data_IF_217734877920
#
_entry.id   IF_217734877920
#
_cell.length_a   1.000
_cell.length_b   1.000
_cell.length_c   1.000
_cell.angle_alpha   90.00
_cell.angle_beta   90.00
_cell.angle_gamma   90.00
#
_symmetry.space_group_name_H-M   'P 1'
#
loop_
_entity.id
_entity.type
_entity.pdbx_description
1 polymer ?
#
# COMPACT_ATOMS: atom_id res chain seq x y z
N UNK A 1 -11.65 13.68 -15.20
CA UNK A 1 -11.36 13.30 -16.47
C UNK A 1 -10.44 11.62 -15.53
N UNK A 2 -11.19 10.51 -16.12
CA UNK A 2 -10.20 9.63 -15.52
C UNK A 2 -9.16 9.47 -16.27
N UNK A 3 -7.69 9.85 -15.29
CA UNK A 3 -6.56 9.33 -15.64
C UNK A 3 -6.26 8.07 -15.87
N UNK A 4 -5.45 7.55 -17.23
CA UNK A 4 -5.08 6.37 -17.85
C UNK A 4 -4.82 5.48 -16.52
N UNK A 5 -4.38 4.38 -15.72
CA UNK A 5 -4.70 3.86 -14.50
C UNK A 5 -3.97 2.67 -15.41
N UNK A 6 -2.78 2.49 -15.11
CA UNK A 6 -1.80 1.44 -16.01
C UNK A 6 -2.30 0.48 -15.03
N UNK A 7 -2.59 -0.76 -15.93
CA UNK A 7 -3.06 -2.22 -15.72
C UNK A 7 -2.44 -2.93 -14.15
N UNK A 8 -0.70 -2.20 -14.11
CA UNK A 8 0.04 -2.81 -13.07
C UNK A 8 -0.82 -2.20 -11.28
N UNK A 9 -1.69 -0.86 -11.35
CA UNK A 9 -1.50 -0.20 -10.56
C UNK A 9 -2.83 -0.55 -9.67
N UNK A 10 -4.21 -1.41 -10.27
CA UNK A 10 -5.03 -2.35 -9.48
C UNK A 10 -4.17 -3.23 -8.79
N UNK A 11 -3.37 -4.09 -9.92
CA UNK A 11 -2.26 -5.09 -8.64
C UNK A 11 -1.96 -4.83 -7.68
N UNK A 12 -0.94 -4.19 -7.44
CA UNK A 12 -0.30 -3.02 -6.26
C UNK A 12 -1.13 -3.05 -5.60
N UNK A 13 -2.30 -2.36 -5.66
CA UNK A 13 -3.05 -2.06 -4.49
C UNK A 13 -3.90 -3.39 -3.92
N UNK A 14 -4.16 -4.19 -4.95
CA UNK A 14 -5.04 -5.71 -4.33
C UNK A 14 -3.57 -6.39 -3.49
N UNK A 15 -2.76 -5.91 -3.55
CA UNK A 15 -1.53 -6.81 -2.97
C UNK A 15 -1.10 -6.38 -1.21
N UNK A 16 -1.61 -4.82 -2.01
CA UNK A 16 -1.06 -3.84 -0.03
C UNK A 16 -2.21 -4.15 0.47
N UNK A 17 -3.43 -4.15 0.26
CA UNK A 17 -4.77 -4.46 0.95
C UNK A 17 -4.90 -5.60 1.51
N UNK A 18 -3.90 -6.50 1.17
CA UNK A 18 -4.10 -8.16 1.21
C UNK A 18 -3.15 -8.16 2.83
N UNK A 19 -2.13 -7.75 2.36
CA UNK A 19 -1.00 -7.60 3.44
C UNK A 19 -1.22 -6.86 4.79
N UNK A 20 -1.80 -5.77 4.54
CA UNK A 20 -2.50 -4.56 5.40
C UNK A 20 -3.15 -5.24 6.45
N UNK A 21 -4.38 -5.54 5.69
CA UNK A 21 -5.80 -5.32 6.43
C UNK A 21 -5.54 -7.17 6.95
N UNK A 22 -5.04 -7.96 6.76
CA UNK A 22 -4.57 -9.50 7.66
C UNK A 22 -3.59 -9.44 8.09
N UNK A 23 -2.76 -8.16 8.36
CA UNK A 23 -1.41 -8.09 9.03
C UNK A 23 -0.40 -9.30 8.58
N UNK A 24 0.09 -9.45 7.34
CA UNK A 24 0.49 -10.04 7.31
C UNK A 24 2.48 -9.73 7.16
N UNK A 25 3.31 -10.60 7.04
CA UNK A 25 4.46 -10.16 6.93
C UNK A 25 4.67 -9.90 5.10
N UNK A 26 5.52 -8.97 5.02
CA UNK A 26 5.52 -8.24 3.40
C UNK A 26 6.19 -9.50 2.51
N UNK A 27 6.86 -10.41 3.43
CA UNK A 27 7.42 -11.89 2.44
C UNK A 27 6.09 -12.67 2.18
N UNK A 28 5.41 -12.70 2.53
CA UNK A 28 4.04 -13.39 1.88
C UNK A 28 3.80 -13.20 0.15
N UNK A 29 4.23 -12.39 -0.37
CA UNK A 29 4.10 -11.71 -1.67
C UNK A 29 4.98 -12.76 -2.43
N UNK A 30 5.25 -13.26 -2.06
CA UNK A 30 6.93 -14.21 -2.41
C UNK A 30 6.72 -15.43 -1.88
N UNK A 31 5.62 -15.95 -0.96
CA UNK A 31 5.69 -16.55 -0.31
C UNK A 31 4.89 -18.34 -1.48
N UNK A 32 5.13 -19.05 -1.63
CA UNK A 32 5.22 -20.37 -3.02
C UNK A 32 3.47 -20.93 -2.64
N UNK A 33 2.92 -21.18 -1.26
CA UNK A 33 1.67 -21.42 -0.90
C UNK A 33 0.62 -20.05 -1.07
N UNK A 34 1.07 -19.01 -1.11
CA UNK A 34 0.01 -17.77 -1.39
C UNK A 34 0.39 -17.97 -3.33
N UNK A 35 1.54 -17.92 -3.88
CA UNK A 35 1.25 -17.53 -5.08
C UNK A 35 0.79 -19.30 -5.94
N UNK A 36 0.27 -19.95 -5.41
CA UNK A 36 -0.66 -21.20 -5.87
C UNK A 36 -2.02 -20.64 -5.18
N UNK A 37 -2.51 -20.27 -4.64
CA UNK A 37 -3.71 -20.25 -4.20
C UNK A 37 -4.24 -18.99 -4.61
N UNK A 38 -3.73 -18.02 -4.24
CA UNK A 38 -3.99 -16.31 -5.16
C UNK A 38 -4.09 -15.70 -6.70
N UNK A 39 -5.43 -15.18 -7.02
CA UNK A 39 -5.32 -14.88 -8.48
C UNK A 39 -4.61 -13.55 -8.97
N UNK A 40 -3.60 -13.36 -7.78
CA UNK A 40 -3.29 -12.27 -8.02
C UNK A 40 -1.80 -12.14 -8.62
N UNK A 41 -1.57 -11.48 -10.10
CA UNK A 41 -0.22 -11.66 -10.32
C UNK A 41 0.67 -11.05 -9.63
N UNK A 42 1.74 -12.10 -9.45
CA UNK A 42 3.20 -12.59 -8.65
C UNK A 42 3.74 -10.62 -8.51
N UNK A 43 4.11 -10.54 -7.55
CA UNK A 43 5.11 -9.29 -7.18
C UNK A 43 6.35 -9.94 -6.21
N UNK A 44 7.74 -8.84 -6.66
CA UNK A 44 8.33 -9.37 -5.60
C UNK A 44 8.18 -8.37 -4.39
N UNK A 45 8.87 -8.38 -2.90
CA UNK A 45 8.70 -8.29 -2.10
C UNK A 45 9.55 -6.53 -1.71
N UNK A 46 10.41 -6.19 -2.18
CA UNK A 46 10.79 -5.16 -2.87
C UNK A 46 9.77 -4.04 -3.55
N UNK A 47 8.81 -4.28 -4.36
CA UNK A 47 8.10 -3.84 -5.20
C UNK A 47 6.90 -3.42 -4.22
N UNK A 48 6.74 -4.28 -3.84
CA UNK A 48 5.55 -4.62 -2.42
C UNK A 48 5.89 -3.02 -1.45
N UNK A 49 7.36 -3.41 -1.22
CA UNK A 49 7.85 -2.17 -0.23
C UNK A 49 7.50 -0.76 -0.68
N UNK A 50 8.44 -0.83 -2.06
CA UNK A 50 8.26 0.53 -2.62
C UNK A 50 7.02 1.24 -2.80
N UNK A 51 5.80 0.46 -3.39
CA UNK A 51 5.00 0.98 -3.24
C UNK A 51 4.15 1.23 -2.10
N UNK A 52 4.89 0.48 -1.34
CA UNK A 52 3.89 1.05 0.29
C UNK A 52 4.61 2.33 0.18
N UNK A 53 5.76 2.63 0.35
CA UNK A 53 6.38 3.75 0.97
C UNK A 53 6.10 5.21 -0.15
N UNK A 54 5.73 5.03 -1.67
CA UNK A 54 4.89 5.79 -2.05
C UNK A 54 3.64 6.06 -2.15
N UNK A 55 2.83 5.16 -1.52
CA UNK A 55 1.30 5.42 -0.73
C UNK A 55 1.68 6.43 0.74
N UNK A 56 2.67 5.71 1.36
CA UNK A 56 2.81 6.38 2.78
C UNK A 56 3.08 8.10 2.25
N UNK A 57 3.95 8.07 1.84
CA UNK A 57 4.34 9.70 1.20
C UNK A 57 3.36 10.19 0.41
N UNK A 58 2.77 10.01 -0.48
CA UNK A 58 1.13 10.10 -0.88
C UNK A 58 0.02 10.85 -0.21
N UNK A 59 -0.19 9.98 0.81
CA UNK A 59 -0.84 10.30 2.02
C UNK A 59 -0.46 11.50 2.51
N UNK A 60 0.74 11.30 3.10
CA UNK A 60 1.31 12.08 3.96
C UNK A 60 1.33 13.37 3.69
N UNK A 61 1.07 13.32 2.15
CA UNK A 61 1.27 14.97 1.61
C UNK A 61 -0.37 15.31 1.31
N UNK A 62 -1.03 14.98 1.05
CA UNK A 62 -2.63 14.82 1.20
C UNK A 62 -2.84 15.31 2.97
N UNK A 63 -2.68 14.84 3.60
CA UNK A 63 -2.67 14.97 4.80
C UNK A 63 -1.82 16.03 5.29
N UNK A 64 -1.45 16.43 5.34
CA UNK A 64 -0.44 17.62 5.70
C UNK A 64 -1.02 18.69 4.81
N UNK A 65 -1.38 18.61 3.62
CA UNK A 65 -2.26 19.55 3.06
C UNK A 65 -3.47 20.21 3.57
N UNK A 66 -4.06 19.01 4.34
CA UNK A 66 -5.75 18.91 4.88
C UNK A 66 -5.43 19.46 6.01
N UNK A 67 -4.58 19.46 7.01
CA UNK A 67 -4.18 19.48 8.48
C UNK A 67 -3.77 21.02 8.57
N UNK A 68 -3.19 21.41 7.32
CA UNK A 68 -2.68 23.10 7.15
C UNK A 68 -1.38 23.54 7.94
N UNK A 69 -1.32 24.64 8.17
CA UNK A 69 0.01 25.49 9.64
C UNK A 69 -0.12 24.90 10.62
N UNK A 70 -2.04 24.96 11.03
CA UNK A 70 -1.98 24.76 12.44
C UNK A 70 -3.20 23.61 12.96
N UNK A 71 -2.42 22.79 13.36
CA UNK A 71 -2.94 21.44 14.21
C UNK A 71 -2.76 21.20 15.49
N UNK A 72 -3.77 20.63 16.08
CA UNK A 72 -2.98 19.99 17.82
C UNK A 72 -3.03 18.56 17.73
N UNK A 73 -1.75 18.39 18.96
CA UNK A 73 -1.73 16.81 18.57
C UNK A 73 -2.23 16.35 20.22
N UNK A 74 -2.92 15.33 20.16
CA UNK A 74 -3.46 14.71 21.69
C UNK A 74 -2.98 13.07 21.48
N UNK A 75 -2.04 13.69 22.73
CA UNK A 75 -1.57 12.08 23.77
C UNK A 75 -2.60 10.92 24.10
N UNK A 76 -2.70 9.59 23.71
CA UNK A 76 -3.18 8.67 24.63
C UNK A 76 -1.85 7.83 25.75
N UNK A 77 -2.45 8.42 26.51
CA UNK A 77 -1.13 8.04 27.71
C UNK A 77 -1.36 6.85 28.06
#
# INVERSE_FOLDING_TARGET
>A
MFGFVKDFTPKIYLWMRWIITRNLPATEVENKLTREVVTLKPIAVRTQKTYMLFVVGKVGQTVATEMGESFGLMFDG
#
